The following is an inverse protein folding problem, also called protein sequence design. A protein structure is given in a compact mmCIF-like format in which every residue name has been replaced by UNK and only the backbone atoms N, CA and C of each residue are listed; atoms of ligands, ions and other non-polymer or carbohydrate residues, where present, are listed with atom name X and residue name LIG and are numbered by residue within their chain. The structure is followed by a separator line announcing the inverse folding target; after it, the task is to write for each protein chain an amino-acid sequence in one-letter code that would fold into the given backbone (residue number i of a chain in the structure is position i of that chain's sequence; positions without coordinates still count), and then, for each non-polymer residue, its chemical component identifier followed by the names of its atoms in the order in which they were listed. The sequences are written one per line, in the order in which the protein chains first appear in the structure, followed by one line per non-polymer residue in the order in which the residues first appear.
data_IF_965144377735
#
_entry.id   IF_965144377735
#
_cell.length_a   1.000
_cell.length_b   1.000
_cell.length_c   1.000
_cell.angle_alpha   90.00
_cell.angle_beta   90.00
_cell.angle_gamma   90.00
#
_symmetry.space_group_name_H-M   'P 1'
#
loop_
_entity.id
_entity.type
_entity.pdbx_description
1 polymer ?
#
# COMPACT_ATOMS: atom_id res chain seq x y z
N UNK A 1 28.07 -19.46 -10.38
CA UNK A 1 27.57 -18.80 -10.17
C UNK A 1 27.15 -18.40 -8.87
N UNK A 2 28.14 -17.18 -8.28
CA UNK A 2 27.86 -16.78 -6.97
C UNK A 2 26.77 -15.93 -6.99
N UNK A 3 25.27 -16.41 -6.81
CA UNK A 3 24.20 -15.45 -6.40
C UNK A 3 24.49 -15.25 -5.51
N UNK A 4 24.92 -13.65 -5.18
CA UNK A 4 24.82 -12.52 -4.29
C UNK A 4 23.37 -12.18 -4.51
N UNK A 5 23.16 -12.28 -3.62
CA UNK A 5 21.31 -12.05 -3.34
C UNK A 5 21.12 -10.71 -3.29
N UNK A 6 20.32 -10.42 -4.61
CA UNK A 6 20.44 -8.70 -4.44
C UNK A 6 19.46 -7.68 -3.47
N UNK A 7 20.67 -7.49 -2.39
CA UNK A 7 20.40 -7.14 -1.10
C UNK A 7 20.03 -5.54 -1.78
N UNK A 8 20.34 -5.06 -3.24
CA UNK A 8 19.56 -4.05 -3.54
C UNK A 8 17.82 -3.69 -3.63
N UNK A 9 17.48 -5.11 -4.21
CA UNK A 9 16.28 -5.44 -4.89
C UNK A 9 15.17 -5.85 -3.53
N UNK A 10 15.95 -6.33 -2.31
CA UNK A 10 15.51 -6.72 -0.82
C UNK A 10 15.12 -5.27 -0.61
N UNK A 11 15.85 -4.01 -0.32
CA UNK A 11 15.60 -3.48 -0.14
C UNK A 11 14.52 -2.42 -0.55
N UNK A 12 14.75 -2.45 -1.83
CA UNK A 12 14.04 -2.01 -2.60
C UNK A 12 12.57 -2.67 -2.29
N UNK A 13 12.31 -3.48 -2.67
CA UNK A 13 10.89 -4.38 -2.09
C UNK A 13 10.06 -3.96 -0.94
N UNK A 14 11.29 -3.81 0.34
CA UNK A 14 11.01 -3.55 1.62
C UNK A 14 10.26 -1.86 1.69
N UNK A 15 11.44 -1.15 1.26
CA UNK A 15 10.88 0.18 1.31
C UNK A 15 9.49 0.13 0.13
N UNK A 16 9.13 -0.22 -0.80
CA UNK A 16 8.17 -0.09 -1.60
C UNK A 16 7.11 -0.14 -0.96
N UNK A 17 6.67 -1.55 -0.34
CA UNK A 17 5.98 -2.01 0.36
C UNK A 17 5.03 -1.02 1.91
N UNK A 18 6.47 -0.54 2.18
CA UNK A 18 6.25 0.49 3.29
C UNK A 18 5.46 1.73 2.71
N UNK A 19 6.13 2.22 1.62
CA UNK A 19 5.63 3.21 0.89
C UNK A 19 4.00 3.11 0.29
N UNK A 20 3.49 1.88 -0.20
CA UNK A 20 2.16 1.47 -0.31
C UNK A 20 1.54 1.47 0.71
N UNK A 21 1.73 0.69 2.20
CA UNK A 21 1.02 1.26 3.75
C UNK A 21 0.51 2.32 4.10
N UNK A 22 2.14 3.44 3.76
CA UNK A 22 1.67 5.03 3.99
C UNK A 22 0.15 5.52 2.72
N UNK A 23 0.66 4.78 1.95
CA UNK A 23 -0.64 5.86 0.95
C UNK A 23 -1.67 4.79 1.02
N UNK A 24 -2.28 3.88 1.16
CA UNK A 24 -2.85 3.37 1.36
C UNK A 24 -3.97 3.41 2.77
N UNK A 25 -3.09 3.60 3.50
CA UNK A 25 -3.78 4.65 5.13
C UNK A 25 -4.00 5.53 5.02
N UNK A 26 -3.44 6.31 4.01
CA UNK A 26 -3.92 7.90 3.80
C UNK A 26 -5.19 7.65 2.83
N UNK A 27 -5.16 7.21 1.96
CA UNK A 27 -6.89 7.21 0.92
C UNK A 27 -7.40 6.39 1.78
N UNK A 28 -7.46 5.37 2.59
CA UNK A 28 -8.87 5.15 3.73
C UNK A 28 -9.13 6.40 4.63
N UNK A 29 -7.96 6.74 5.24
CA UNK A 29 -8.36 7.45 6.25
C UNK A 29 -9.17 8.97 5.62
N UNK A 30 -8.96 9.22 4.14
CA UNK A 30 -9.58 10.50 3.62
C UNK A 30 -10.30 10.21 3.24
N UNK A 31 -10.74 8.82 2.78
CA UNK A 31 -11.89 8.44 2.57
C UNK A 31 -12.79 7.84 3.31
N UNK A 32 -12.52 7.92 4.31
CA UNK A 32 -13.85 7.42 5.77
C UNK A 32 -15.11 8.18 6.31
N UNK A 33 -14.61 9.61 5.92
CA UNK A 33 -15.07 10.86 6.50
C UNK A 33 -15.33 11.60 4.82
N UNK A 34 -16.31 11.05 3.59
CA UNK A 34 -15.75 12.22 2.83
C UNK A 34 -16.44 13.41 3.40
N UNK A 35 -16.11 15.07 2.40
CA UNK A 35 -17.12 15.86 3.14
C UNK A 35 -18.21 15.57 2.34
N UNK A 36 -19.88 16.28 2.46
CA UNK A 36 -20.89 16.67 2.31
C UNK A 36 -20.85 17.04 0.65
N UNK A 37 -21.65 16.04 -0.23
CA UNK A 37 -22.03 16.60 -1.70
C UNK A 37 -21.96 15.16 -2.41
N UNK A 38 -22.39 15.29 -3.61
CA UNK A 38 -22.22 13.94 -4.71
C UNK A 38 -21.01 13.33 -5.11
N UNK A 39 -19.87 13.43 -4.57
CA UNK A 39 -18.97 12.67 -4.57
C UNK A 39 -18.72 11.60 -3.82
N UNK A 40 -19.95 12.02 -2.16
CA UNK A 40 -19.55 11.18 -0.92
C UNK A 40 -20.46 10.08 -1.09
N UNK A 41 -21.26 9.37 -1.86
CA UNK A 41 -21.61 8.32 -2.09
C UNK A 41 -20.55 7.28 -2.87
N UNK A 42 -19.62 7.93 -3.41
CA UNK A 42 -18.65 7.30 -4.17
C UNK A 42 -17.22 6.48 -2.98
N UNK A 43 -17.18 7.20 -1.23
CA UNK A 43 -16.50 7.04 -0.44
C UNK A 43 -15.70 5.69 -0.44
N UNK A 44 -16.67 4.41 -0.30
CA UNK A 44 -16.55 3.27 0.20
C UNK A 44 -15.46 2.97 -0.84
N UNK A 45 -15.60 2.81 -2.37
CA UNK A 45 -14.72 2.98 -3.24
C UNK A 45 -13.28 3.14 -3.32
N UNK A 46 -13.06 3.91 -2.54
CA UNK A 46 -12.14 5.18 -2.47
C UNK A 46 -11.37 3.89 -1.18
N UNK A 47 -12.49 3.89 0.07
CA UNK A 47 -11.99 2.90 1.01
C UNK A 47 -11.32 1.98 0.79
N UNK A 48 -12.02 1.62 -0.06
CA UNK A 48 -11.80 -0.49 -0.11
C UNK A 48 -10.57 -0.44 -1.38
N UNK A 49 -10.30 0.43 -2.25
CA UNK A 49 -9.24 0.54 -2.83
C UNK A 49 -7.79 1.15 -2.13
N UNK A 50 -8.09 2.38 -0.75
CA UNK A 50 -7.11 2.45 0.26
C UNK A 50 -6.50 1.17 0.78
N UNK A 51 -7.09 0.37 1.38
CA UNK A 51 -7.35 -0.88 2.04
C UNK A 51 -6.53 -1.80 1.20
N UNK A 52 -6.94 -2.11 -0.41
CA UNK A 52 -6.22 -3.17 -0.90
C UNK A 52 -4.42 -2.88 -1.02
N UNK A 53 -4.48 -1.58 -1.34
CA UNK A 53 -3.01 -0.60 -1.58
C UNK A 53 -2.59 -1.53 -0.19
N UNK A 54 -3.25 -1.01 0.98
CA UNK A 54 -1.79 -0.86 2.28
C UNK A 54 -2.01 -2.82 2.39
N UNK A 55 -2.61 -3.30 1.88
CA UNK A 55 -2.38 -4.88 2.11
C UNK A 55 -1.36 -5.34 1.06
N UNK A 56 -1.53 -4.98 -0.21
CA UNK A 56 -0.31 -5.16 -1.02
C UNK A 56 1.04 -4.82 -0.78
N UNK A 57 0.77 -3.62 0.34
CA UNK A 57 2.63 -3.02 1.18
C UNK A 57 2.22 -4.04 1.57
N UNK A 58 2.00 -4.29 3.02
CA UNK A 58 1.76 -5.48 3.85
C UNK A 58 2.53 -6.66 3.40
N UNK A 59 1.95 -6.90 2.09
CA UNK A 59 2.49 -8.48 2.00
C UNK A 59 3.87 -8.08 0.82
N UNK A 60 4.51 -7.38 -0.01
CA UNK A 60 5.86 -6.87 0.10
C UNK A 60 6.29 -6.11 1.06
N UNK A 61 6.00 -5.75 2.21
CA UNK A 61 6.91 -5.52 3.63
C UNK A 61 7.48 -6.87 4.07
N UNK A 62 6.49 -7.72 4.22
CA UNK A 62 6.62 -9.14 4.82
C UNK A 62 6.76 -10.30 4.19
N UNK A 63 7.51 -10.44 2.55
CA UNK A 63 7.70 -11.26 1.76
C UNK A 63 8.62 -11.52 1.84
N UNK A 64 9.06 -13.09 1.98
CA UNK A 64 10.82 -13.63 1.88
C UNK A 64 11.14 -12.56 0.59
N UNK A 65 12.24 -11.95 1.03
CA UNK A 65 13.17 -11.91 -0.57
C UNK A 65 13.53 -13.28 -0.85
N UNK A 66 13.51 -13.55 -2.14
CA UNK A 66 14.34 -14.42 -3.01
C UNK A 66 15.68 -14.47 -3.26
#
# INVERSE_FOLDING_TARGET
MSADMPIGLTVAEKLFGLILIIIGAIVTSSSINPPAGDISHFSGIFVAVGVVIAVIGIFLFIAKAE
#
